data_IF_009856777346
#
_entry.id   IF_009856777346
#
_cell.length_a   1.000
_cell.length_b   1.000
_cell.length_c   1.000
_cell.angle_alpha   90.00
_cell.angle_beta   90.00
_cell.angle_gamma   90.00
#
_symmetry.space_group_name_H-M   'P 1'
#
loop_
_entity.id
_entity.type
_entity.pdbx_description
1 polymer ?
#
# COMPACT_ATOMS: atom_id res chain seq x y z
N UNK A 1 15.68 15.46 6.03
CA UNK A 1 14.10 15.41 5.03
C UNK A 1 13.50 13.94 5.44
N UNK A 2 12.43 14.29 6.14
CA UNK A 2 12.24 12.44 5.87
C UNK A 2 11.39 11.83 4.47
N UNK A 3 11.69 10.53 4.26
CA UNK A 3 11.78 10.16 3.29
C UNK A 3 10.80 8.82 3.40
N UNK A 4 9.52 9.09 3.81
CA UNK A 4 8.35 8.34 3.65
C UNK A 4 8.12 7.09 3.13
N UNK A 5 8.17 7.64 1.54
CA UNK A 5 7.93 6.67 0.39
C UNK A 5 8.79 5.69 0.01
N UNK A 6 10.31 5.96 0.77
CA UNK A 6 11.06 4.39 0.57
C UNK A 6 11.43 4.18 1.53
N UNK A 7 10.75 4.51 3.11
CA UNK A 7 10.28 3.07 3.87
C UNK A 7 9.46 2.72 3.94
N UNK A 8 7.82 3.45 3.59
CA UNK A 8 6.69 2.46 3.18
C UNK A 8 7.60 1.80 2.19
N UNK A 9 8.00 1.92 1.31
CA UNK A 9 8.36 0.90 -0.35
C UNK A 9 9.05 -0.20 0.17
N UNK A 10 10.47 0.36 1.25
CA UNK A 10 10.75 -0.99 2.02
C UNK A 10 10.47 -2.12 2.77
N UNK A 11 9.28 -1.64 3.62
CA UNK A 11 8.41 -2.35 4.17
C UNK A 11 7.55 -3.12 3.29
N UNK A 12 6.75 -2.31 2.62
CA UNK A 12 6.31 -3.07 1.39
C UNK A 12 6.87 -4.39 0.39
N UNK A 13 7.96 -3.68 0.24
CA UNK A 13 8.68 -4.96 -0.53
C UNK A 13 9.32 -6.12 0.26
N UNK A 14 9.31 -5.93 1.47
CA UNK A 14 9.79 -7.20 2.63
C UNK A 14 8.32 -7.90 2.39
N UNK A 15 7.38 -7.21 3.13
CA UNK A 15 6.03 -7.89 3.12
C UNK A 15 5.63 -8.95 1.39
N UNK A 16 5.92 -8.34 0.82
CA UNK A 16 5.77 -8.51 -0.84
C UNK A 16 6.49 -10.00 -0.49
N UNK A 17 7.67 -9.62 -0.71
CA UNK A 17 8.88 -10.51 -0.83
C UNK A 17 9.45 -10.52 -2.45
N UNK A 18 9.13 -8.97 -2.75
CA UNK A 18 9.08 -8.73 -4.31
C UNK A 18 8.87 -7.29 -4.58
N UNK A 19 9.60 -6.09 -5.47
CA UNK A 19 9.63 -5.50 -5.84
C UNK A 19 8.30 -4.78 -6.02
N UNK A 20 7.80 -3.21 -5.67
CA UNK A 20 6.72 -2.75 -5.47
C UNK A 20 6.31 -2.96 -7.11
N UNK A 21 4.59 -3.02 -7.08
CA UNK A 21 4.44 -2.91 -8.78
C UNK A 21 4.08 -0.99 -9.25
N UNK A 22 3.95 -0.58 -8.31
CA UNK A 22 3.82 0.67 -8.79
C UNK A 22 4.35 1.80 -8.06
N UNK A 23 4.37 2.80 -8.44
CA UNK A 23 4.73 4.06 -7.85
C UNK A 23 4.33 4.71 -6.73
N UNK A 24 4.91 4.68 -5.50
CA UNK A 24 4.48 5.47 -4.35
C UNK A 24 4.55 6.74 -4.04
N UNK A 25 3.64 7.88 -3.99
CA UNK A 25 4.04 8.99 -3.50
C UNK A 25 3.32 9.25 -1.99
N UNK A 26 4.22 9.65 -0.72
CA UNK A 26 3.87 9.73 0.22
C UNK A 26 3.31 11.04 0.38
N UNK A 27 3.16 11.69 2.00
CA UNK A 27 2.49 12.68 2.33
C UNK A 27 3.19 13.72 2.47
N UNK A 28 4.80 13.57 2.69
CA UNK A 28 5.79 14.31 2.52
C UNK A 28 6.56 14.80 1.29
N UNK A 29 5.82 14.41 0.19
CA UNK A 29 5.87 14.28 -1.26
C UNK A 29 7.08 13.98 -1.88
N UNK A 30 8.24 12.55 -0.86
CA UNK A 30 8.57 11.32 -1.65
C UNK A 30 7.84 10.94 -2.17
N UNK A 31 8.70 10.13 -3.32
CA UNK A 31 8.50 9.06 -3.78
C UNK A 31 10.06 8.13 -3.99
N UNK A 32 8.79 6.22 -4.11
CA UNK A 32 9.44 5.15 -4.50
C UNK A 32 8.84 4.35 -5.11
N UNK A 33 9.57 3.45 -5.75
CA UNK A 33 9.40 2.41 -6.88
C UNK A 33 9.73 2.71 -7.96
N UNK A 34 9.34 1.57 -9.43
CA UNK A 34 9.68 1.56 -10.60
C UNK A 34 9.21 3.05 -11.06
N UNK A 35 10.47 3.51 -12.25
CA UNK A 35 10.05 4.95 -12.84
C UNK A 35 9.35 4.34 -13.94
N UNK A 36 8.09 5.47 -14.15
CA UNK A 36 7.34 4.97 -15.49
C UNK A 36 6.15 3.91 -14.98
N UNK A 37 5.53 3.90 -13.52
CA UNK A 37 5.21 2.68 -13.22
C UNK A 37 3.65 4.17 -12.68
N UNK A 38 2.21 3.20 -12.60
CA UNK A 38 1.47 4.76 -11.85
C UNK A 38 1.42 4.79 -10.64
N UNK A 39 1.04 5.78 -10.16
CA UNK A 39 1.40 6.30 -8.56
C UNK A 39 0.61 6.56 -8.08
N UNK A 40 0.99 5.57 -6.97
CA UNK A 40 -0.15 5.32 -5.83
C UNK A 40 0.07 6.62 -4.69
N UNK A 41 -0.95 7.61 -4.41
CA UNK A 41 -0.74 8.28 -3.76
C UNK A 41 -1.14 8.00 -2.54
N UNK A 42 -0.39 8.68 -1.04
CA UNK A 42 -0.82 8.34 0.10
C UNK A 42 -0.61 9.92 0.73
N UNK A 43 -2.04 10.62 0.83
CA UNK A 43 -2.15 12.01 1.31
C UNK A 43 -2.04 12.20 2.33
N UNK A 44 -2.87 11.27 3.43
CA UNK A 44 -2.53 11.25 4.69
C UNK A 44 -1.71 9.96 5.21
N UNK A 45 -1.19 10.57 6.70
CA UNK A 45 -1.04 8.80 7.56
C UNK A 45 -2.46 8.33 7.99
N UNK A 46 -2.99 8.81 8.23
CA UNK A 46 -4.24 7.97 9.08
C UNK A 46 -4.82 6.83 7.91
N UNK A 47 -4.63 6.88 6.55
CA UNK A 47 -5.03 5.74 5.80
C UNK A 47 -3.99 4.42 6.20
N UNK A 48 -2.17 5.07 6.36
CA UNK A 48 -1.81 3.69 6.90
C UNK A 48 -2.22 3.14 8.09
N UNK A 49 -3.14 3.83 8.91
CA UNK A 49 -3.83 3.57 10.19
C UNK A 49 -5.31 2.80 9.83
N UNK A 50 -5.83 3.24 9.16
CA UNK A 50 -7.00 2.69 8.77
C UNK A 50 -6.80 1.28 7.75
N UNK A 51 -5.91 1.17 6.87
CA UNK A 51 -5.30 -0.50 6.73
C UNK A 51 -4.53 -1.17 7.31
N UNK A 52 -4.21 -0.68 8.65
CA UNK A 52 -3.49 -1.43 9.67
C UNK A 52 -4.50 -2.07 10.72
N UNK A 53 -5.77 -1.13 11.02
CA UNK A 53 -6.78 -1.55 11.97
C UNK A 53 -7.85 -2.22 11.39
N UNK A 54 -8.21 -2.04 10.04
CA UNK A 54 -9.31 -2.75 9.28
C UNK A 54 -8.36 -3.13 7.70
N UNK A 55 -7.20 -4.40 8.49
CA UNK A 55 -6.51 -5.07 7.06
C UNK A 55 -7.47 -5.52 6.30
N UNK A 56 -7.29 -5.51 5.08
CA UNK A 56 -7.75 -6.17 3.67
C UNK A 56 -8.56 -5.14 2.99
N UNK A 57 -9.04 -5.59 2.09
CA UNK A 57 -9.58 -4.40 0.98
C UNK A 57 -10.54 -3.34 1.52
N UNK A 58 -11.18 -3.42 2.29
CA UNK A 58 -11.84 -3.04 3.47
C UNK A 58 -11.19 -1.79 3.65
N UNK A 59 -10.07 -1.48 4.41
CA UNK A 59 -9.09 -0.99 4.65
C UNK A 59 -8.78 0.54 3.95
N UNK A 60 -8.32 0.11 2.68
CA UNK A 60 -8.47 0.08 1.07
C UNK A 60 -9.15 1.51 0.78
N UNK A 61 -10.22 0.68 0.48
CA UNK A 61 -11.74 1.02 0.05
C UNK A 61 -12.00 2.28 1.42
N UNK A 62 -11.82 2.11 2.39
CA UNK A 62 -12.36 3.16 3.50
C UNK A 62 -10.98 4.65 3.41
N UNK A 63 -9.81 4.15 2.96
CA UNK A 63 -9.06 5.15 2.94
C UNK A 63 -8.98 6.28 1.60
N UNK A 64 -9.62 5.72 0.41
CA UNK A 64 -9.88 5.72 -0.71
C UNK A 64 -10.89 6.81 -0.57
N UNK A 65 -12.16 6.55 -0.14
CA UNK A 65 -13.25 7.01 -0.26
C UNK A 65 -13.26 8.15 1.10
N UNK A 66 -12.03 8.09 2.09
CA UNK A 66 -11.69 9.21 3.06
C UNK A 66 -11.11 10.37 2.18
N UNK A 67 -10.75 10.01 1.06
CA UNK A 67 -9.46 11.17 0.42
C UNK A 67 -8.05 11.32 0.63
N UNK A 68 -8.10 9.73 1.43
CA UNK A 68 -6.34 9.97 2.31
C UNK A 68 -5.85 8.94 1.10
N UNK A 69 -6.43 7.81 0.29
CA UNK A 69 -5.50 7.45 -1.39
C UNK A 69 -5.71 7.81 -2.21
N UNK A 70 -5.19 8.16 -3.93
CA UNK A 70 -5.42 9.20 -4.36
C UNK A 70 -4.45 7.79 -5.47
N UNK A 71 -4.74 7.96 -7.07
CA UNK A 71 -3.78 7.37 -7.46
C UNK A 71 -3.82 8.71 -8.94
N UNK A 72 -2.47 8.76 -9.63
CA UNK A 72 -2.05 9.31 -10.88
C UNK A 72 -1.69 8.71 -11.51
N UNK A 73 -2.76 8.51 -12.87
CA UNK A 73 -2.66 7.92 -13.99
C UNK A 73 -3.99 6.87 -14.09
N UNK A 74 -3.64 5.99 -14.36
CA UNK A 74 -5.33 4.68 -14.82
C UNK A 74 -5.25 4.01 -13.50
N UNK A 75 -6.46 4.29 -12.95
CA UNK A 75 -6.76 3.38 -11.24
C UNK A 75 -6.97 2.24 -11.87
N UNK A 76 -7.38 2.08 -13.19
CA UNK A 76 -7.56 0.20 -13.20
C UNK A 76 -5.92 -0.24 -13.72
N UNK A 77 -5.08 0.36 -14.41
CA UNK A 77 -4.12 -0.15 -14.06
C UNK A 77 -3.43 -0.30 -13.22
N UNK A 78 -3.39 0.76 -11.93
CA UNK A 78 -2.91 0.09 -10.86
C UNK A 78 -3.84 -0.59 -9.84
N UNK A 79 -5.49 -1.06 -10.20
CA UNK A 79 -5.72 -1.86 -9.75
C UNK A 79 -5.20 -3.52 -10.29
N UNK A 80 -5.22 -3.36 -11.47
CA UNK A 80 -4.73 -4.65 -12.05
C UNK A 80 -3.18 -5.10 -11.45
N UNK A 81 -2.20 -4.05 -11.59
CA UNK A 81 -1.11 -4.39 -10.94
C UNK A 81 -1.13 -4.68 -9.64
N UNK A 82 -1.80 -4.41 -8.47
CA UNK A 82 -1.94 -4.35 -7.48
C UNK A 82 -2.78 -5.77 -7.10
N UNK A 83 -3.79 -5.88 -8.06
CA UNK A 83 -4.90 -7.47 -7.47
C UNK A 83 -4.24 -8.31 -6.99
N UNK A 84 -3.27 -8.83 -7.71
CA UNK A 84 -2.49 -10.11 -7.43
C UNK A 84 -1.91 -10.08 -6.07
N UNK A 85 -2.04 -8.73 -5.54
CA UNK A 85 -1.25 -8.49 -4.79
C UNK A 85 -2.72 -8.31 -3.28
N UNK A 86 -3.60 -8.40 -3.38
CA UNK A 86 -4.97 -7.64 -2.74
C UNK A 86 -5.63 -9.02 -2.78
N UNK A 87 -6.18 -9.88 -4.13
CA UNK A 87 -7.12 -10.54 -3.99
C UNK A 87 -7.38 -12.07 -4.35
N UNK A 88 -5.38 -12.51 -4.22
CA UNK A 88 -5.83 -14.08 -4.25
C UNK A 88 -5.18 -14.54 -2.53
N UNK A 89 -5.36 -15.52 -2.09
CA UNK A 89 -6.23 -16.97 -2.06
C UNK A 89 -7.16 -17.30 -0.87
N UNK A 90 -8.16 -17.96 -1.11
CA UNK A 90 -8.53 -19.03 -0.03
C UNK A 90 -7.87 -20.16 0.58
N UNK A 91 -5.99 -19.56 0.84
CA UNK A 91 -5.49 -20.95 1.17
C UNK A 91 -3.97 -20.69 1.30
N UNK A 92 -3.37 -20.85 3.03
CA UNK A 92 -2.07 -20.80 3.35
C UNK A 92 -1.19 -19.89 3.56
N UNK A 93 -1.45 -18.34 2.63
CA UNK A 93 -0.12 -17.40 3.23
C UNK A 93 -0.73 -16.21 3.46
N UNK A 94 -0.44 -15.50 4.64
CA UNK A 94 -1.02 -14.20 4.90
C UNK A 94 -0.38 -13.20 4.23
N UNK A 95 -1.48 -12.63 3.47
CA UNK A 95 -1.23 -11.73 2.50
C UNK A 95 -1.05 -10.37 3.36
N UNK A 96 -0.29 -9.33 2.46
CA UNK A 96 0.50 -7.63 3.01
C UNK A 96 -0.05 -7.65 3.99
N UNK A 97 -1.67 -7.59 4.37
CA UNK A 97 -2.39 -6.71 4.98
C UNK A 97 -2.81 -7.75 6.46
N UNK A 98 -2.59 -9.03 6.14
CA UNK A 98 -2.45 -10.70 7.41
C UNK A 98 -0.86 -10.61 7.90
N UNK A 99 -0.09 -9.92 7.05
CA UNK A 99 1.14 -9.85 7.82
C UNK A 99 1.11 -8.72 8.63
N UNK A 100 0.74 -7.60 8.48
CA UNK A 100 0.23 -6.23 8.95
C UNK A 100 -0.28 -6.54 10.27
N UNK A 101 -0.75 -7.83 10.73
CA UNK A 101 -1.91 -7.96 11.50
C UNK A 101 -0.80 -8.55 12.63
N UNK A 102 0.36 -9.01 12.18
CA UNK A 102 1.31 -9.26 13.57
C UNK A 102 1.08 -8.29 14.57
N UNK A 103 1.10 -8.75 16.12
CA UNK A 103 1.27 -8.16 16.81
C UNK A 103 2.96 -7.47 17.40
N UNK A 104 3.65 -8.30 16.56
CA UNK A 104 4.96 -7.36 16.92
C UNK A 104 5.43 -6.05 16.02
N UNK A 105 4.43 -5.45 15.00
CA UNK A 105 3.80 -4.80 14.05
C UNK A 105 3.02 -3.66 14.57
N UNK A 106 2.48 -3.77 15.63
CA UNK A 106 1.47 -3.14 16.11
C UNK A 106 1.88 -2.28 17.65
N UNK A 107 3.21 -2.90 17.87
CA UNK A 107 3.80 -2.05 19.36
C UNK A 107 4.28 -0.86 19.63
#
# INVERSE_FOLDING_TARGET
MADAASRLAELAEELLGGPLPVRLRAWDGSEAGPAGAPVLVVRDRRALRRMIWKPGELGLVRAWVAGELDVEGDLYEVLDRVSGLLWERDGDSPGLFAAARDPRLRA
#
